data_IF_612905811247
#
_entry.id   IF_612905811247
#
_cell.length_a   1.000
_cell.length_b   1.000
_cell.length_c   1.000
_cell.angle_alpha   90.00
_cell.angle_beta   90.00
_cell.angle_gamma   90.00
#
_symmetry.space_group_name_H-M   'P 1'
#
loop_
_entity.id
_entity.type
_entity.pdbx_description
1 polymer ?
#
# COMPACT_ATOMS: atom_id res chain seq x y z
N UNK A 1 15.85 -20.54 13.13
CA UNK A 1 15.95 -19.54 13.65
C UNK A 1 16.46 -18.72 12.12
N UNK A 2 15.37 -18.20 11.47
CA UNK A 2 15.66 -17.31 10.27
C UNK A 2 16.38 -16.06 10.84
N UNK A 3 17.29 -15.51 10.34
CA UNK A 3 17.98 -14.56 10.18
C UNK A 3 17.24 -13.46 10.36
N UNK A 4 17.71 -12.47 11.18
CA UNK A 4 16.73 -11.03 12.17
C UNK A 4 17.95 -9.70 10.81
N UNK A 5 18.69 -10.67 10.32
CA UNK A 5 19.66 -9.36 9.76
C UNK A 5 18.73 -8.61 8.00
N UNK A 6 18.29 -7.51 8.45
CA UNK A 6 17.46 -6.67 7.25
C UNK A 6 16.33 -7.09 7.51
N UNK A 7 15.22 -6.08 8.69
CA UNK A 7 14.26 -5.99 8.33
C UNK A 7 13.28 -5.93 6.91
N UNK A 8 12.78 -6.65 6.40
CA UNK A 8 12.04 -6.46 5.51
C UNK A 8 11.06 -5.21 5.45
N UNK A 9 10.94 -4.42 4.24
CA UNK A 9 10.20 -3.07 4.65
C UNK A 9 8.51 -3.15 4.11
N UNK A 10 8.33 -4.58 3.70
CA UNK A 10 7.03 -4.74 3.82
C UNK A 10 6.39 -5.60 5.12
N UNK A 11 7.24 -6.45 5.54
CA UNK A 11 7.08 -6.57 6.86
C UNK A 11 6.85 -5.68 8.45
N UNK A 12 7.88 -4.60 7.91
CA UNK A 12 7.79 -3.58 8.87
C UNK A 12 6.51 -2.79 8.98
N UNK A 13 6.15 -2.30 7.72
CA UNK A 13 5.08 -1.60 7.16
C UNK A 13 3.94 -2.03 7.81
N UNK A 14 3.80 -3.43 7.51
CA UNK A 14 2.48 -4.30 7.90
C UNK A 14 2.35 -4.42 9.39
N UNK A 15 3.04 -4.57 9.93
CA UNK A 15 3.04 -4.46 11.50
C UNK A 15 2.09 -3.51 12.24
N UNK A 16 2.38 -2.40 11.18
CA UNK A 16 1.39 -1.09 11.70
C UNK A 16 -0.05 -1.10 10.97
N UNK A 17 -0.13 -1.45 10.08
CA UNK A 17 -1.55 -1.87 8.98
C UNK A 17 -2.62 -2.82 9.66
N UNK A 18 -1.65 -4.10 9.91
CA UNK A 18 -2.41 -5.05 10.01
C UNK A 18 -3.75 -5.33 11.00
N UNK A 19 -3.54 -4.75 11.54
CA UNK A 19 -4.62 -4.24 13.20
C UNK A 19 -6.21 -3.56 13.21
N UNK A 20 -6.12 -2.93 11.79
CA UNK A 20 -7.50 -2.30 11.07
C UNK A 20 -7.20 -1.10 12.14
N UNK A 21 -5.96 -0.26 12.25
CA UNK A 21 -5.91 0.77 12.54
C UNK A 21 -7.22 1.71 12.31
N UNK A 22 -7.47 2.80 12.93
CA UNK A 22 -8.65 3.61 13.00
C UNK A 22 -9.77 3.31 11.85
N UNK A 23 -10.08 2.02 12.08
CA UNK A 23 -11.10 1.10 11.00
C UNK A 23 -10.66 0.69 9.83
N UNK A 24 -9.42 0.97 9.22
CA UNK A 24 -9.21 0.49 7.93
C UNK A 24 -8.80 -0.99 7.64
N UNK A 25 -8.72 -1.75 7.24
CA UNK A 25 -8.63 -2.66 6.77
C UNK A 25 -7.64 -2.92 5.92
N UNK A 26 -6.72 -2.51 5.94
CA UNK A 26 -5.72 -3.16 4.50
C UNK A 26 -5.35 -4.94 4.65
N UNK A 27 -5.32 -5.15 3.44
CA UNK A 27 -4.74 -6.73 3.13
C UNK A 27 -3.18 -7.09 2.53
N UNK A 28 -2.51 -7.84 2.99
CA UNK A 28 -1.84 -8.00 2.02
C UNK A 28 -1.71 -9.05 0.90
N UNK A 29 -0.60 -8.83 -0.51
CA UNK A 29 -0.77 -9.58 -1.29
C UNK A 29 -1.94 -9.94 -1.99
N UNK A 30 -2.68 -8.81 -2.15
CA UNK A 30 -4.09 -8.44 -3.32
C UNK A 30 -3.36 -8.69 -4.83
N UNK A 31 -4.14 -9.96 -5.09
CA UNK A 31 -4.41 -10.61 -6.11
C UNK A 31 -5.18 -9.49 -7.11
N UNK A 32 -4.79 -8.60 -7.93
CA UNK A 32 -5.21 -7.63 -9.00
C UNK A 32 -5.03 -8.39 -10.06
N UNK A 33 -6.17 -8.19 -11.11
CA UNK A 33 -5.97 -8.97 -12.69
C UNK A 33 -4.58 -8.66 -13.43
N UNK A 34 -3.75 -9.70 -12.85
CA UNK A 34 -2.36 -9.46 -14.15
C UNK A 34 -1.61 -9.40 -13.12
N UNK A 35 -1.60 -8.85 -11.72
CA UNK A 35 -0.58 -8.79 -10.86
C UNK A 35 -0.53 -8.54 -9.37
N UNK A 36 0.25 -8.15 -8.50
CA UNK A 36 -0.05 -8.53 -7.22
C UNK A 36 0.15 -7.13 -6.38
N UNK A 37 -0.99 -6.75 -5.41
CA UNK A 37 -0.88 -5.43 -5.08
C UNK A 37 0.17 -5.94 -3.48
N UNK A 38 0.91 -4.98 -3.06
CA UNK A 38 1.66 -5.59 -1.78
C UNK A 38 0.99 -5.36 -0.39
N UNK A 39 0.33 -4.43 -0.23
CA UNK A 39 -0.73 -3.83 0.19
C UNK A 39 -2.33 -3.02 -0.22
N UNK A 40 -3.56 -3.41 -0.11
CA UNK A 40 -4.43 -2.87 -0.51
C UNK A 40 -5.61 -2.67 0.75
N UNK A 41 -6.40 -1.42 0.30
CA UNK A 41 -7.39 -0.77 2.25
C UNK A 41 -8.25 -0.73 0.43
N UNK A 42 -9.82 -1.55 0.42
CA UNK A 42 -11.21 -1.55 0.04
C UNK A 42 -11.86 -0.34 0.37
N UNK A 43 -11.80 -0.14 1.45
CA UNK A 43 -12.76 0.75 2.04
C UNK A 43 -12.35 2.59 1.79
N UNK A 44 -11.11 2.20 1.29
CA UNK A 44 -10.28 3.70 0.99
C UNK A 44 -10.05 3.91 -0.44
N UNK A 45 -10.10 2.86 -1.53
CA UNK A 45 -9.74 2.58 -2.82
C UNK A 45 -8.42 2.92 -2.79
N UNK A 46 -7.48 2.24 -2.56
CA UNK A 46 -5.81 2.54 -1.83
C UNK A 46 -4.99 1.36 -2.36
N UNK A 47 -4.27 1.24 -3.03
CA UNK A 47 -3.03 0.28 -2.79
C UNK A 47 -1.67 1.29 -2.65
N UNK A 48 -1.01 0.55 -1.81
CA UNK A 48 0.86 1.02 -1.41
C UNK A 48 1.75 -0.04 -1.97
N UNK A 49 2.32 0.04 -2.94
CA UNK A 49 3.46 -0.59 -3.44
C UNK A 49 4.79 0.08 -2.73
N UNK A 50 5.62 -0.79 -2.42
CA UNK A 50 6.72 -0.26 -2.93
C UNK A 50 7.72 -0.73 -3.32
N UNK A 51 8.68 0.58 -3.98
CA UNK A 51 9.06 0.51 -4.99
C UNK A 51 10.20 1.42 -4.89
N UNK A 52 11.87 1.09 -5.32
CA UNK A 52 12.59 2.46 -4.98
C UNK A 52 12.91 2.98 -6.34
N UNK A 53 12.32 2.46 -7.76
CA UNK A 53 11.65 3.60 -8.79
C UNK A 53 10.45 3.43 -9.37
N UNK A 54 10.21 5.48 -8.97
CA UNK A 54 8.67 5.40 -8.88
C UNK A 54 8.73 6.01 -10.59
N UNK A 55 9.76 5.79 -11.24
CA UNK A 55 9.70 6.12 -12.34
C UNK A 55 9.81 5.31 -13.71
N UNK A 56 9.77 3.98 -12.65
CA UNK A 56 9.91 2.49 -14.03
C UNK A 56 8.45 2.96 -14.54
N UNK A 57 8.79 2.58 -15.95
CA UNK A 57 7.78 2.10 -16.84
C UNK A 57 6.85 1.05 -16.35
N UNK A 58 5.67 1.49 -15.65
CA UNK A 58 5.02 -0.20 -15.31
C UNK A 58 4.00 -0.11 -16.42
N UNK A 59 4.48 -0.05 -17.25
CA UNK A 59 3.84 -0.27 -19.14
C UNK A 59 2.92 -1.45 -18.73
N UNK A 60 2.12 -1.51 -18.26
CA UNK A 60 0.58 -2.61 -18.29
C UNK A 60 -0.01 -2.25 -18.36
N UNK A 61 -1.14 -2.24 -19.38
CA UNK A 61 -2.54 -2.16 -20.18
C UNK A 61 -3.18 -2.24 -18.90
N UNK A 62 -2.94 -3.79 -18.52
CA UNK A 62 -4.32 -4.66 -17.21
C UNK A 62 -4.17 -3.68 -15.77
N UNK A 63 -2.36 -3.30 -15.90
CA UNK A 63 -2.71 -2.09 -14.22
C UNK A 63 -3.64 -0.67 -14.72
N UNK A 64 -3.63 -0.46 -15.43
CA UNK A 64 -4.08 0.64 -16.29
C UNK A 64 -5.69 0.32 -15.64
N UNK A 65 -6.14 -0.47 -16.80
CA UNK A 65 -7.37 -0.94 -16.54
C UNK A 65 -8.19 -0.87 -15.58
N UNK A 66 -6.89 -2.04 -14.54
CA UNK A 66 -7.61 -2.27 -12.86
C UNK A 66 -7.46 -0.76 -12.40
N UNK A 67 -6.85 -0.27 -12.10
CA UNK A 67 -7.10 1.05 -11.76
C UNK A 67 -8.49 2.03 -11.94
N UNK A 68 -8.14 1.76 -13.49
CA UNK A 68 -9.70 3.03 -13.80
C UNK A 68 -11.34 2.19 -13.29
N UNK A 69 -11.05 0.97 -13.55
CA UNK A 69 -12.19 -0.06 -13.13
C UNK A 69 -12.44 0.20 -11.67
N UNK A 70 -11.53 -0.03 -10.70
CA UNK A 70 -11.60 -0.40 -9.32
C UNK A 70 -11.65 1.17 -8.31
N UNK A 71 -11.43 2.26 -9.46
CA UNK A 71 -10.89 3.73 -9.15
C UNK A 71 -9.74 3.79 -7.75
N UNK A 72 -9.33 3.29 -7.70
CA UNK A 72 -7.65 3.17 -6.98
C UNK A 72 -6.62 3.77 -7.12
N UNK A 73 -6.23 4.59 -6.44
CA UNK A 73 -5.12 5.21 -6.29
C UNK A 73 -3.52 4.26 -5.73
N UNK A 74 -2.76 4.34 -6.56
CA UNK A 74 -1.45 3.53 -5.97
C UNK A 74 -0.61 4.42 -5.47
N UNK A 75 -0.16 4.67 -4.18
CA UNK A 75 0.98 5.07 -3.58
C UNK A 75 1.99 4.25 -3.80
N UNK A 76 2.91 4.89 -4.04
CA UNK A 76 4.06 4.32 -4.11
C UNK A 76 5.34 5.09 -3.20
N UNK A 77 6.14 3.96 -2.44
CA UNK A 77 6.58 4.24 -1.39
C UNK A 77 8.16 3.87 -0.90
N UNK A 78 9.15 4.76 -1.21
CA UNK A 78 10.37 4.19 -1.66
C UNK A 78 10.73 2.91 -0.45
N UNK A 79 11.25 1.67 -0.36
CA UNK A 79 11.90 1.02 0.69
C UNK A 79 12.41 1.79 1.23
N UNK A 80 13.45 2.98 1.07
CA UNK A 80 14.39 3.76 2.22
C UNK A 80 13.90 4.32 3.32
N UNK A 81 12.53 4.83 2.42
CA UNK A 81 11.35 5.76 3.91
C UNK A 81 10.96 4.67 4.90
N UNK A 82 10.30 3.44 4.62
CA UNK A 82 10.17 3.02 5.38
C UNK A 82 11.29 2.32 6.32
N UNK A 83 12.23 1.78 5.99
CA UNK A 83 13.69 1.24 6.69
C UNK A 83 14.23 2.56 7.52
N UNK A 84 13.90 4.11 7.50
CA UNK A 84 13.91 5.00 7.82
C UNK A 84 13.17 5.57 9.17
N UNK A 85 11.77 4.78 9.00
CA UNK A 85 10.80 5.13 10.10
C UNK A 85 9.45 4.71 9.50
N UNK A 86 9.24 3.32 9.70
CA UNK A 86 7.66 2.75 9.69
C UNK A 86 6.54 3.35 9.72
N UNK A 87 6.64 3.97 11.51
CA UNK A 87 5.35 4.72 12.20
C UNK A 87 5.21 5.77 10.87
N UNK A 88 6.18 6.37 10.81
CA UNK A 88 5.84 7.75 10.26
C UNK A 88 5.49 7.53 9.31
N UNK A 89 5.78 6.36 8.19
CA UNK A 89 5.16 6.04 6.82
C UNK A 89 3.77 5.93 7.22
N UNK A 90 3.64 4.56 7.67
CA UNK A 90 2.11 4.10 8.15
C UNK A 90 1.42 5.24 8.59
N UNK A 91 1.19 6.32 9.37
CA UNK A 91 0.73 7.38 10.02
C UNK A 91 0.03 8.47 8.78
N UNK A 92 1.08 8.55 7.69
CA UNK A 92 0.59 9.33 6.40
C UNK A 92 -0.30 8.38 5.46
N UNK A 93 0.10 6.90 5.52
CA UNK A 93 -0.62 6.00 4.66
C UNK A 93 -2.59 5.86 5.35
N UNK A 94 -2.00 5.99 6.46
CA UNK A 94 -3.47 6.25 7.46
C UNK A 94 -4.26 7.39 7.25
N UNK A 95 -3.53 8.58 7.32
CA UNK A 95 -4.25 9.70 7.47
C UNK A 95 -4.89 10.07 5.59
N UNK A 96 -4.33 9.64 4.54
CA UNK A 96 -4.37 9.59 3.21
C UNK A 96 -6.06 9.12 3.22
N UNK A 97 -5.61 7.59 3.34
CA UNK A 97 -6.75 6.18 3.66
C UNK A 97 -7.70 6.80 4.25
N UNK A 98 -7.90 7.42 5.33
CA UNK A 98 -9.06 8.00 6.28
C UNK A 98 -9.98 8.78 5.07
N UNK A 99 -9.34 10.09 4.61
CA UNK A 99 -9.71 11.28 4.05
C UNK A 99 -10.27 10.44 2.32
N UNK A 100 -9.74 9.48 2.30
CA UNK A 100 -10.15 8.74 0.79
C UNK A 100 -11.40 7.94 1.37
N UNK A 101 -11.48 7.09 2.26
CA UNK A 101 -12.79 6.39 2.78
C UNK A 101 -13.74 7.55 2.93
N UNK A 102 -13.37 8.75 3.43
CA UNK A 102 -14.87 9.62 3.61
C UNK A 102 -14.96 10.18 2.57
N UNK A 103 -14.69 10.00 1.07
CA UNK A 103 -15.33 10.83 -0.24
C UNK A 103 -15.41 9.54 -0.72
N UNK A 104 -15.28 8.34 -0.45
CA UNK A 104 -15.98 7.22 -0.94
C UNK A 104 -17.57 7.14 -0.17
N UNK A 105 -17.59 7.20 0.43
CA UNK A 105 -18.65 6.68 2.23
C UNK A 105 -19.78 7.70 1.32
N UNK A 106 -19.43 8.49 0.58
CA UNK A 106 -20.71 10.15 -0.18
C UNK A 106 -21.08 9.45 -1.24
#
# INVERSE_FOLDING_TARGET
MEDLSKADPLTLLWQHLKDAPKGLLFVRDHQATGFVLPFYCEDAHLAIEVDDDPFRPKDDSARESWQEQHRVDIMQIPPSHILRNASEVADAVLDIATRRKERFAK
#
